data_IF_598746937390
#
_entry.id   IF_598746937390
#
_cell.length_a   1.000
_cell.length_b   1.000
_cell.length_c   1.000
_cell.angle_alpha   90.00
_cell.angle_beta   90.00
_cell.angle_gamma   90.00
#
_symmetry.space_group_name_H-M   'P 1'
#
loop_
_entity.id
_entity.type
_entity.pdbx_description
1 polymer ?
#
# COMPACT_ATOMS: atom_id res chain seq x y z
N UNK A 1 -49.56 30.79 -18.07
CA UNK A 1 -48.14 30.53 -18.57
C UNK A 1 -48.52 28.59 -18.18
N UNK A 2 -48.07 28.03 -19.71
CA UNK A 2 -47.17 27.02 -19.70
C UNK A 2 -46.03 26.57 -19.56
N UNK A 3 -45.38 26.41 -18.87
CA UNK A 3 -44.06 26.27 -19.04
C UNK A 3 -43.97 24.85 -19.72
N UNK A 4 -43.32 24.60 -20.69
CA UNK A 4 -43.12 24.05 -21.68
C UNK A 4 -41.38 23.46 -21.33
N UNK A 5 -41.74 22.14 -20.62
CA UNK A 5 -40.25 21.88 -20.08
C UNK A 5 -40.13 20.30 -20.70
N UNK A 6 -39.20 20.88 -22.25
CA UNK A 6 -38.78 20.29 -23.46
C UNK A 6 -37.31 19.69 -22.53
N UNK A 7 -37.55 18.41 -21.65
CA UNK A 7 -37.23 17.45 -21.48
C UNK A 7 -35.91 17.69 -22.43
N UNK A 8 -34.98 18.61 -22.95
CA UNK A 8 -33.67 17.91 -23.75
C UNK A 8 -32.87 16.37 -23.20
N UNK A 9 -33.03 15.72 -24.06
CA UNK A 9 -32.83 14.30 -23.92
C UNK A 9 -31.24 14.42 -23.75
N UNK A 10 -30.89 13.82 -22.64
CA UNK A 10 -29.57 14.09 -21.85
C UNK A 10 -28.29 13.25 -22.31
N UNK A 11 -28.62 12.80 -23.64
CA UNK A 11 -27.47 13.04 -24.73
C UNK A 11 -26.27 14.56 -25.25
N UNK A 12 -26.24 15.18 -24.28
CA UNK A 12 -25.33 15.96 -25.03
C UNK A 12 -24.17 15.47 -24.69
N UNK A 13 -23.82 14.58 -25.73
CA UNK A 13 -22.29 13.85 -25.98
C UNK A 13 -21.30 15.67 -26.55
N UNK A 14 -21.39 16.35 -25.38
CA UNK A 14 -20.39 17.53 -25.83
C UNK A 14 -18.84 16.72 -25.13
N UNK A 15 -18.35 17.26 -26.87
CA UNK A 15 -16.62 16.82 -26.31
C UNK A 15 -15.63 17.89 -26.93
N UNK A 16 -16.28 19.39 -26.27
CA UNK A 16 -15.43 20.58 -26.60
C UNK A 16 -14.24 20.79 -25.57
N UNK A 17 -14.38 19.85 -24.32
CA UNK A 17 -13.36 20.12 -23.78
C UNK A 17 -12.10 18.80 -23.92
N UNK A 18 -12.46 18.06 -25.29
CA UNK A 18 -11.38 17.38 -25.38
C UNK A 18 -10.15 17.58 -25.98
N UNK A 19 -9.21 17.14 -25.77
CA UNK A 19 -7.96 17.70 -26.54
C UNK A 19 -7.84 18.00 -27.86
N UNK A 20 -7.19 18.74 -28.69
CA UNK A 20 -7.09 18.60 -29.84
C UNK A 20 -5.32 18.42 -30.43
N UNK A 21 -5.28 17.90 -31.05
CA UNK A 21 -3.77 17.63 -32.03
C UNK A 21 -2.80 18.50 -31.57
N UNK A 22 -2.48 18.54 -30.95
CA UNK A 22 -1.06 19.91 -31.15
C UNK A 22 -1.26 21.18 -29.86
N UNK A 23 -2.37 20.68 -29.84
CA UNK A 23 -2.62 21.56 -28.15
C UNK A 23 -1.55 21.42 -27.30
N UNK A 24 -1.16 22.77 -26.18
CA UNK A 24 -0.32 22.75 -25.19
C UNK A 24 -1.55 22.35 -23.55
N UNK A 25 -0.75 21.59 -22.95
CA UNK A 25 -1.43 20.50 -21.71
C UNK A 25 -1.47 19.35 -21.50
N UNK A 26 -2.55 18.96 -20.32
CA UNK A 26 -2.77 17.32 -20.79
C UNK A 26 -3.97 17.32 -21.01
N UNK A 27 -3.54 16.51 -21.99
CA UNK A 27 -4.28 15.83 -22.70
C UNK A 27 -5.56 15.07 -22.51
N UNK A 28 -6.96 15.52 -22.64
CA UNK A 28 -8.18 15.26 -22.09
C UNK A 28 -8.66 14.50 -22.97
N UNK A 29 -9.39 13.18 -22.60
CA UNK A 29 -10.24 12.50 -23.94
C UNK A 29 -11.75 12.08 -23.68
N UNK A 30 -12.50 12.47 -24.71
CA UNK A 30 -13.92 12.38 -24.46
C UNK A 30 -14.99 11.35 -23.52
N UNK A 31 -15.89 11.92 -23.08
CA UNK A 31 -16.66 10.45 -22.43
C UNK A 31 -16.70 9.43 -22.81
N UNK A 32 -16.77 9.21 -24.17
CA UNK A 32 -17.17 8.27 -24.93
C UNK A 32 -15.68 7.28 -25.33
N UNK A 33 -14.62 7.43 -25.14
CA UNK A 33 -12.95 7.20 -25.89
C UNK A 33 -13.24 5.63 -24.87
N UNK A 34 -13.24 4.79 -25.53
CA UNK A 34 -12.80 3.37 -24.94
C UNK A 34 -11.68 3.42 -24.49
N UNK A 35 -11.26 3.29 -23.17
CA UNK A 35 -10.41 3.43 -22.67
C UNK A 35 -9.38 1.93 -22.42
N UNK A 36 -10.04 1.10 -22.95
CA UNK A 36 -9.43 -0.41 -22.71
C UNK A 36 -10.71 -0.85 -21.09
N UNK A 37 -10.90 -2.26 -20.78
CA UNK A 37 -11.49 -2.74 -19.79
C UNK A 37 -10.17 -3.34 -19.49
N UNK A 38 -10.76 -4.05 -18.23
CA UNK A 38 -9.78 -5.05 -17.84
C UNK A 38 -10.04 -6.18 -18.10
N UNK A 39 -9.13 -7.25 -19.24
CA UNK A 39 -9.37 -8.42 -19.68
C UNK A 39 -9.92 -9.41 -18.75
N UNK A 40 -11.06 -9.92 -19.40
CA UNK A 40 -11.11 -11.30 -18.74
C UNK A 40 -12.87 -10.74 -18.13
N UNK A 41 -13.16 -11.93 -17.05
CA UNK A 41 -14.23 -12.07 -16.03
C UNK A 41 -13.33 -10.65 -15.03
N UNK A 42 -14.78 -9.50 -15.30
CA UNK A 42 -14.79 -8.72 -14.56
C UNK A 42 -15.75 -8.74 -13.30
N UNK A 43 -15.72 -9.64 -12.95
CA UNK A 43 -16.27 -10.34 -11.52
C UNK A 43 -15.00 -10.06 -10.35
N UNK A 44 -15.31 -8.87 -9.95
CA UNK A 44 -14.38 -8.38 -8.55
C UNK A 44 -13.98 -9.59 -7.34
N UNK A 45 -15.52 -10.41 -7.13
CA UNK A 45 -14.44 -11.26 -6.43
C UNK A 45 -13.41 -11.82 -6.88
N UNK A 46 -14.01 -12.95 -7.90
CA UNK A 46 -12.93 -13.46 -8.58
C UNK A 46 -11.18 -12.71 -8.87
N UNK A 47 -11.41 -11.63 -9.29
CA UNK A 47 -10.25 -11.00 -9.38
C UNK A 47 -9.12 -10.58 -8.12
N UNK A 48 -10.67 -10.23 -6.80
CA UNK A 48 -9.59 -10.20 -5.50
C UNK A 48 -9.45 -11.24 -5.09
N UNK A 49 -9.71 -12.88 -5.71
CA UNK A 49 -9.47 -14.00 -4.99
C UNK A 49 -8.22 -14.58 -5.54
N UNK A 50 -7.69 -13.98 -6.91
CA UNK A 50 -6.46 -14.06 -7.50
C UNK A 50 -5.53 -13.36 -6.97
N UNK A 51 -5.75 -12.24 -6.74
CA UNK A 51 -4.40 -10.74 -6.17
C UNK A 51 -4.14 -11.96 -5.00
N UNK A 52 -4.69 -12.40 -4.17
CA UNK A 52 -4.63 -12.65 -2.54
C UNK A 52 -3.97 -13.77 -2.91
N UNK A 53 -3.96 -14.45 -4.10
CA UNK A 53 -3.57 -16.03 -4.02
C UNK A 53 -1.66 -15.77 -4.61
N UNK A 54 -1.64 -14.96 -6.07
CA UNK A 54 -0.20 -14.19 -6.46
C UNK A 54 0.68 -13.68 -5.61
N UNK A 55 -0.22 -12.54 -4.82
CA UNK A 55 0.30 -11.83 -4.05
C UNK A 55 1.27 -12.40 -3.43
N UNK A 56 1.15 -13.28 -2.28
CA UNK A 56 1.52 -13.84 -1.19
C UNK A 56 2.36 -15.58 -1.81
N UNK A 57 3.14 -15.31 -1.61
CA UNK A 57 3.97 -16.64 -1.39
C UNK A 57 3.96 -17.62 0.00
N UNK A 58 3.02 -18.36 0.13
CA UNK A 58 3.44 -18.81 1.86
C UNK A 58 4.34 -19.65 1.74
N UNK A 59 5.15 -20.25 1.16
CA UNK A 59 6.31 -20.93 1.28
C UNK A 59 7.25 -19.70 1.93
N UNK A 60 7.65 -18.71 1.57
CA UNK A 60 8.25 -17.89 2.38
C UNK A 60 7.71 -17.22 3.60
N UNK A 61 6.73 -17.91 4.33
CA UNK A 61 5.96 -16.96 5.20
C UNK A 61 6.47 -17.82 6.96
N UNK A 62 7.24 -17.43 7.67
CA UNK A 62 7.99 -18.00 8.59
C UNK A 62 6.84 -17.38 9.77
N UNK A 63 6.27 -18.75 10.16
CA UNK A 63 4.97 -18.89 11.17
C UNK A 63 5.64 -18.72 12.62
N UNK A 64 6.50 -18.77 12.88
CA UNK A 64 7.02 -18.25 14.10
C UNK A 64 7.61 -16.65 14.10
N UNK A 65 7.59 -16.30 15.60
CA UNK A 65 8.54 -15.01 15.91
C UNK A 65 9.85 -15.35 15.86
N UNK A 66 10.73 -14.39 14.45
CA UNK A 66 11.96 -14.63 14.67
C UNK A 66 13.07 -13.19 15.60
N UNK A 67 11.81 -12.90 16.19
CA UNK A 67 12.48 -11.74 16.97
C UNK A 67 11.65 -12.45 18.99
N UNK A 68 12.45 -12.16 19.68
CA UNK A 68 12.29 -12.23 21.10
C UNK A 68 11.50 -13.60 21.79
N UNK A 69 12.38 -14.50 21.25
CA UNK A 69 12.36 -15.77 21.70
C UNK A 69 12.66 -15.00 23.40
N UNK A 70 11.94 -15.85 24.12
CA UNK A 70 11.86 -15.95 25.61
C UNK A 70 13.37 -16.39 25.61
N UNK A 71 14.62 -16.10 26.64
CA UNK A 71 15.46 -17.11 26.85
C UNK A 71 15.08 -17.76 27.52
N UNK A 72 15.07 -19.35 27.52
CA UNK A 72 14.83 -20.27 28.40
C UNK A 72 15.31 -20.05 29.75
N UNK A 73 14.54 -19.93 30.69
CA UNK A 73 15.25 -18.99 31.67
C UNK A 73 14.52 -17.87 32.23
N UNK A 74 13.68 -17.25 31.49
CA UNK A 74 13.56 -16.03 31.92
C UNK A 74 14.48 -14.99 31.74
N UNK A 75 14.47 -13.67 31.80
CA UNK A 75 15.30 -12.76 32.21
C UNK A 75 15.60 -11.87 33.31
N UNK A 76 17.09 -12.58 33.53
CA UNK A 76 17.99 -12.26 34.98
C UNK A 76 18.56 -10.94 34.95
N UNK A 77 18.21 -10.62 36.46
CA UNK A 77 19.25 -9.02 36.73
C UNK A 77 20.42 -9.35 36.21
N UNK A 78 21.37 -8.86 35.59
CA UNK A 78 22.82 -8.69 35.80
C UNK A 78 23.64 -8.32 37.13
N UNK A 79 24.00 -9.49 37.51
CA UNK A 79 25.19 -9.17 38.82
C UNK A 79 25.34 -7.60 38.86
N UNK A 80 26.30 -7.85 40.19
CA UNK A 80 26.61 -6.08 40.02
C UNK A 80 27.97 -6.29 39.50
N UNK A 81 28.90 -7.73 39.35
CA UNK A 81 30.26 -7.22 38.81
C UNK A 81 29.99 -7.70 36.91
N UNK A 82 28.55 -7.80 36.79
CA UNK A 82 28.44 -8.28 35.29
C UNK A 82 28.15 -7.56 34.51
N UNK A 83 28.95 -7.71 33.33
CA UNK A 83 28.97 -6.23 32.58
C UNK A 83 29.97 -5.17 33.07
N UNK A 84 30.64 -5.03 34.00
CA UNK A 84 31.37 -4.33 34.40
C UNK A 84 32.71 -4.72 34.08
N UNK A 85 33.65 -3.77 33.57
CA UNK A 85 35.09 -4.16 33.56
C UNK A 85 35.75 -4.82 34.75
N UNK A 86 36.57 -5.33 34.44
CA UNK A 86 37.23 -6.48 35.28
C UNK A 86 38.90 -5.85 36.02
N UNK A 87 38.66 -6.48 37.56
CA UNK A 87 39.27 -5.38 38.18
C UNK A 87 40.83 -5.13 37.25
N UNK A 88 41.00 -5.85 36.74
CA UNK A 88 42.52 -5.75 35.96
C UNK A 88 42.48 -4.66 34.50
N UNK A 89 41.02 -4.51 34.12
CA UNK A 89 40.92 -3.29 33.07
C UNK A 89 41.00 -1.98 33.23
N UNK A 90 41.16 -1.63 34.38
CA UNK A 90 41.32 -0.67 35.02
C UNK A 90 40.32 0.90 34.45
N UNK A 91 39.23 0.54 33.58
CA UNK A 91 38.54 1.34 33.00
C UNK A 91 37.41 1.49 34.27
N UNK A 92 37.66 2.30 35.09
CA UNK A 92 36.52 3.34 36.21
C UNK A 92 35.54 3.83 35.19
N UNK A 93 34.53 3.85 35.33
CA UNK A 93 33.39 4.90 34.93
C UNK A 93 33.13 6.13 35.69
N UNK A 94 34.49 6.52 35.78
CA UNK A 94 34.48 7.93 36.66
C UNK A 94 33.69 9.18 35.38
N UNK A 95 32.55 9.72 35.29
CA UNK A 95 32.07 10.69 34.91
C UNK A 95 32.48 11.25 36.83
N UNK A 96 33.05 12.88 36.27
CA UNK A 96 32.88 14.11 36.83
C UNK A 96 32.18 15.00 36.46
#
# INVERSE_FOLDING_TARGET
MSDDYETSSGDIQNNDYVSRPGQSGIPVQSDSADIGGIEGSQDSDEQLARDDVEAIDEENIIDERTRGAKPSGGYTEPGDEEGLPGPDDGTSAGAQ
#
